data_IF_174335132704
#
_entry.id   IF_174335132704
#
_cell.length_a   1.000
_cell.length_b   1.000
_cell.length_c   1.000
_cell.angle_alpha   90.00
_cell.angle_beta   90.00
_cell.angle_gamma   90.00
#
_symmetry.space_group_name_H-M   'P 1'
#
loop_
_entity.id
_entity.type
_entity.pdbx_description
1 polymer ?
#
# COMPACT_ATOMS: atom_id res chain seq x y z
N UNK A 1 23.57 -1.71 47.27
CA UNK A 1 24.17 -0.77 48.34
C UNK A 1 23.67 0.57 47.62
N UNK A 2 23.56 1.13 48.97
CA UNK A 2 22.94 2.04 48.95
C UNK A 2 21.73 2.46 50.32
N UNK A 3 22.48 3.15 51.33
CA UNK A 3 21.59 2.38 52.84
C UNK A 3 19.99 3.05 52.92
N UNK A 4 19.39 2.54 53.56
CA UNK A 4 17.80 3.22 54.11
C UNK A 4 18.42 4.14 55.23
N UNK A 5 18.06 5.32 55.07
CA UNK A 5 18.09 5.78 56.61
C UNK A 5 16.60 6.43 56.81
N UNK A 6 16.35 5.62 57.44
CA UNK A 6 15.17 5.91 58.91
C UNK A 6 15.26 7.73 59.20
N UNK A 7 14.07 8.37 58.56
CA UNK A 7 13.27 9.10 59.04
C UNK A 7 12.10 9.12 59.72
N UNK A 8 12.37 9.03 61.09
CA UNK A 8 11.19 8.66 62.11
C UNK A 8 10.77 10.34 62.26
N UNK A 9 9.35 10.41 61.17
CA UNK A 9 8.63 11.90 61.89
C UNK A 9 8.04 11.99 62.90
N UNK A 10 7.88 12.21 63.86
CA UNK A 10 7.66 12.86 65.50
C UNK A 10 6.10 13.61 64.91
N UNK A 11 4.92 13.04 65.00
CA UNK A 11 3.75 14.18 64.70
C UNK A 11 3.91 14.79 65.87
N UNK A 12 4.55 15.92 66.38
CA UNK A 12 4.24 16.80 67.13
C UNK A 12 2.77 17.41 67.65
N UNK A 13 2.31 16.94 68.64
CA UNK A 13 1.02 17.47 69.45
C UNK A 13 0.28 18.75 68.90
N UNK A 14 -0.72 19.10 69.19
CA UNK A 14 -0.32 20.65 68.81
C UNK A 14 -1.20 20.82 70.01
N UNK A 15 -0.63 21.55 71.33
CA UNK A 15 -0.99 21.90 72.30
C UNK A 15 -0.06 22.66 73.14
N UNK A 16 0.53 24.56 72.37
CA UNK A 16 0.36 25.35 73.81
C UNK A 16 0.04 26.38 73.13
N UNK A 17 -1.11 27.45 73.83
CA UNK A 17 -1.82 28.14 73.52
C UNK A 17 -1.02 29.36 73.58
N UNK A 18 -0.55 30.83 72.83
CA UNK A 18 -1.09 31.78 72.86
C UNK A 18 -1.22 32.68 72.01
N UNK A 19 -2.32 33.78 72.29
CA UNK A 19 -2.83 34.91 71.05
C UNK A 19 -2.15 36.03 70.38
N UNK A 20 -2.13 35.78 69.27
CA UNK A 20 -1.99 37.00 68.20
C UNK A 20 -3.15 36.75 66.28
N UNK A 21 -4.18 37.35 66.62
CA UNK A 21 -4.89 37.18 64.95
C UNK A 21 -4.66 37.07 64.17
N UNK A 22 -3.38 38.09 64.06
CA UNK A 22 -3.11 38.30 62.38
C UNK A 22 -1.67 37.41 61.66
N UNK A 23 -1.93 36.21 62.44
CA UNK A 23 -0.67 35.23 61.74
C UNK A 23 -1.31 34.11 61.29
N UNK A 24 -2.56 33.85 61.36
CA UNK A 24 -3.10 32.63 60.58
C UNK A 24 -3.64 32.57 59.69
N UNK A 25 -4.27 33.56 58.78
CA UNK A 25 -3.96 33.73 57.30
C UNK A 25 -2.37 32.96 56.06
N UNK A 26 -1.96 33.81 56.79
CA UNK A 26 -0.28 33.76 55.59
C UNK A 26 0.31 32.06 55.78
N UNK A 27 0.29 31.97 57.25
CA UNK A 27 0.67 30.77 58.03
C UNK A 27 -0.19 29.59 57.49
N UNK A 28 -1.74 29.59 57.11
CA UNK A 28 -2.64 28.95 56.36
C UNK A 28 -2.44 28.63 55.08
N UNK A 29 -1.52 29.72 54.03
CA UNK A 29 -1.43 29.72 53.01
C UNK A 29 -0.03 28.61 52.61
N UNK A 30 0.90 29.15 53.33
CA UNK A 30 2.18 28.25 53.10
C UNK A 30 2.34 27.40 53.58
N UNK A 31 1.31 26.73 54.58
CA UNK A 31 1.16 25.25 55.21
C UNK A 31 0.50 24.24 53.98
N UNK A 32 -0.57 25.36 53.27
CA UNK A 32 -1.42 24.61 51.94
C UNK A 32 -0.22 24.49 50.99
N UNK A 33 0.59 25.31 50.49
CA UNK A 33 1.63 25.20 49.37
C UNK A 33 2.60 24.44 49.93
N UNK A 34 3.56 24.31 51.01
CA UNK A 34 4.48 23.32 51.31
C UNK A 34 3.91 22.06 51.10
N UNK A 35 2.24 21.72 51.69
CA UNK A 35 1.62 20.33 51.38
C UNK A 35 1.41 20.14 49.80
N UNK A 36 0.79 20.48 49.17
CA UNK A 36 1.20 20.75 47.79
C UNK A 36 2.06 20.19 47.32
N UNK A 37 3.55 20.67 47.39
CA UNK A 37 4.90 21.01 46.99
C UNK A 37 5.39 19.31 47.45
N UNK A 38 5.41 19.03 48.63
CA UNK A 38 5.57 17.46 49.30
C UNK A 38 4.62 16.27 48.17
N UNK A 39 3.36 16.45 48.55
CA UNK A 39 2.95 15.82 47.60
C UNK A 39 3.25 15.13 46.08
N UNK A 40 3.91 16.55 44.88
CA UNK A 40 4.35 16.63 43.84
C UNK A 40 5.61 16.12 43.62
N UNK A 41 6.18 16.45 44.60
CA UNK A 41 7.62 15.36 44.57
C UNK A 41 7.61 14.14 44.96
N UNK A 42 6.68 13.51 45.98
CA UNK A 42 6.70 12.32 46.34
C UNK A 42 5.97 11.37 45.08
N UNK A 43 5.23 11.94 44.42
CA UNK A 43 4.20 11.89 42.90
C UNK A 43 5.59 11.35 41.66
N UNK A 44 6.28 12.35 41.64
CA UNK A 44 7.94 13.03 40.58
C UNK A 44 8.49 11.30 41.33
N UNK A 45 8.80 11.26 42.25
CA UNK A 45 10.09 9.92 42.86
C UNK A 45 9.30 8.87 42.70
N UNK A 46 7.67 8.44 42.81
CA UNK A 46 7.38 7.45 42.37
C UNK A 46 6.89 7.12 41.24
N UNK A 47 6.76 7.78 40.49
CA UNK A 47 6.81 7.49 38.87
C UNK A 47 7.78 6.79 38.22
N UNK A 48 7.54 5.56 37.45
CA UNK A 48 8.26 4.46 36.65
C UNK A 48 9.08 5.54 35.61
N UNK A 49 8.24 7.08 34.98
CA UNK A 49 9.25 7.61 34.34
C UNK A 49 10.37 7.94 34.26
N UNK A 50 11.26 7.56 33.72
CA UNK A 50 13.14 7.70 34.15
C UNK A 50 13.56 9.43 33.83
N UNK A 51 12.63 10.30 33.19
CA UNK A 51 13.36 11.84 33.32
C UNK A 51 12.60 12.34 34.76
N UNK A 52 11.67 11.89 35.07
CA UNK A 52 10.36 12.53 36.26
C UNK A 52 11.11 12.35 37.98
N UNK A 53 11.70 11.77 38.01
CA UNK A 53 12.52 11.35 39.33
C UNK A 53 13.72 12.33 39.26
N UNK A 54 14.58 12.35 38.50
CA UNK A 54 15.32 13.65 38.32
C UNK A 54 14.98 15.01 39.08
N UNK A 55 13.61 15.70 38.21
CA UNK A 55 12.68 16.71 38.45
C UNK A 55 12.12 16.71 40.22
N UNK A 56 11.87 15.79 40.65
CA UNK A 56 11.75 15.75 41.85
C UNK A 56 12.50 15.37 42.83
N UNK A 57 14.10 15.12 42.35
CA UNK A 57 15.24 15.19 43.47
C UNK A 57 16.27 16.57 43.09
N UNK A 58 15.64 17.36 42.68
CA UNK A 58 16.75 19.34 42.31
C UNK A 58 16.48 20.22 43.53
N UNK A 59 17.85 20.16 43.75
CA UNK A 59 17.94 20.98 44.80
C UNK A 59 17.95 22.58 44.51
N UNK A 60 18.66 22.61 43.51
CA UNK A 60 18.76 23.91 42.58
C UNK A 60 17.40 24.05 41.52
N UNK A 61 17.24 25.69 41.12
CA UNK A 61 15.95 25.80 39.82
C UNK A 61 16.98 25.25 38.79
N UNK A 62 18.26 25.85 38.46
CA UNK A 62 19.07 25.87 37.37
C UNK A 62 19.13 24.19 36.87
N UNK A 63 19.26 23.22 38.30
CA UNK A 63 19.04 21.94 38.16
C UNK A 63 17.63 20.96 37.08
N UNK A 64 17.22 22.20 37.90
CA UNK A 64 15.25 21.39 37.80
C UNK A 64 14.98 22.00 36.06
N UNK A 65 15.53 23.23 35.95
CA UNK A 65 15.24 23.65 34.15
C UNK A 65 15.91 22.85 33.60
N UNK A 66 16.89 22.31 33.54
CA UNK A 66 17.85 21.83 32.74
C UNK A 66 17.03 19.95 32.76
N UNK A 67 16.69 19.59 33.43
CA UNK A 67 16.13 18.10 33.86
C UNK A 67 14.68 18.39 32.95
N UNK A 68 13.82 19.78 32.86
CA UNK A 68 12.59 19.98 32.92
C UNK A 68 12.67 19.88 30.82
N UNK A 69 13.31 20.31 30.32
CA UNK A 69 14.31 20.82 29.21
C UNK A 69 14.64 19.97 28.70
N UNK A 70 15.06 19.05 29.02
CA UNK A 70 15.33 17.19 28.43
C UNK A 70 14.51 16.60 28.53
N UNK A 71 13.63 16.24 29.56
CA UNK A 71 12.48 15.36 29.56
C UNK A 71 11.30 16.25 28.44
N UNK A 72 11.12 17.29 28.09
CA UNK A 72 9.98 17.76 27.26
C UNK A 72 10.81 17.80 26.09
N UNK A 73 12.09 18.02 25.88
CA UNK A 73 13.01 17.17 24.54
C UNK A 73 12.43 15.89 24.20
N UNK A 74 12.88 15.30 25.38
CA UNK A 74 12.62 13.37 24.61
C UNK A 74 10.92 13.18 24.49
N UNK A 75 9.99 13.60 25.61
CA UNK A 75 8.80 13.71 24.84
C UNK A 75 8.40 14.45 23.79
N UNK A 76 8.76 15.70 23.45
CA UNK A 76 8.68 16.02 21.94
C UNK A 76 8.78 15.11 20.98
N UNK A 77 10.25 14.38 21.30
CA UNK A 77 11.05 13.33 19.65
C UNK A 77 10.26 12.02 19.63
N UNK A 78 9.95 11.43 20.38
CA UNK A 78 9.12 10.60 21.17
C UNK A 78 7.72 10.67 20.65
N UNK A 79 7.12 11.57 20.76
CA UNK A 79 5.90 11.83 19.97
C UNK A 79 5.95 12.23 18.20
N UNK A 80 6.52 12.86 18.11
CA UNK A 80 7.00 12.55 16.50
C UNK A 80 7.19 11.58 15.79
N UNK A 81 8.12 10.55 16.54
CA UNK A 81 8.33 9.05 15.89
C UNK A 81 7.24 8.51 16.18
N UNK A 82 6.48 8.81 16.97
CA UNK A 82 5.09 7.79 17.08
C UNK A 82 4.09 8.15 16.04
N UNK A 83 4.16 9.53 15.78
CA UNK A 83 3.37 9.88 14.86
C UNK A 83 3.70 9.60 13.05
N UNK A 84 4.99 9.35 13.21
CA UNK A 84 5.59 9.22 11.75
C UNK A 84 5.41 7.22 11.53
N UNK A 85 5.59 6.96 12.76
CA UNK A 85 5.46 5.45 12.55
C UNK A 85 3.80 5.54 12.35
N UNK A 86 3.19 5.73 13.02
CA UNK A 86 1.56 5.61 12.14
C UNK A 86 1.07 6.03 10.98
N UNK A 87 1.96 6.93 10.29
CA UNK A 87 1.66 7.80 9.20
C UNK A 87 2.39 6.47 8.20
N UNK A 88 3.53 5.91 8.55
CA UNK A 88 4.30 4.39 7.95
C UNK A 88 3.41 3.50 7.67
N UNK A 89 2.93 3.09 8.91
CA UNK A 89 1.39 2.34 8.91
C UNK A 89 0.65 2.42 8.20
N UNK A 90 0.06 3.19 8.52
CA UNK A 90 -0.95 3.81 7.13
C UNK A 90 -0.97 4.04 5.57
N UNK A 91 0.57 4.27 5.33
CA UNK A 91 1.02 4.07 4.11
C UNK A 91 0.89 2.73 3.38
N UNK A 92 0.52 1.40 4.05
CA UNK A 92 0.30 0.34 3.64
C UNK A 92 1.48 -0.36 2.70
N UNK A 93 3.06 0.06 3.24
CA UNK A 93 4.17 -0.41 2.07
C UNK A 93 3.96 -2.15 2.44
N UNK A 94 4.07 -2.38 0.85
CA UNK A 94 4.04 -3.69 0.13
C UNK A 94 5.84 -4.52 0.25
N UNK A 95 6.40 -5.36 0.86
CA UNK A 95 7.69 -5.49 0.47
C UNK A 95 7.30 -7.27 -0.63
N UNK A 96 7.87 -7.20 -1.59
CA UNK A 96 7.69 -8.30 -2.44
C UNK A 96 9.69 -8.67 -2.53
N UNK A 97 9.46 -10.24 -1.98
CA UNK A 97 10.54 -10.82 -1.97
C UNK A 97 10.48 -11.64 -3.69
N UNK A 98 11.66 -11.45 -4.22
CA UNK A 98 11.45 -12.75 -5.49
C UNK A 98 12.77 -13.40 -5.23
N UNK A 99 12.47 -14.98 -5.35
CA UNK A 99 12.79 -16.25 -5.23
C UNK A 99 13.39 -16.96 -6.49
N UNK A 100 14.48 -17.53 -7.26
CA UNK A 100 14.16 -18.22 -8.40
C UNK A 100 13.94 -19.56 -7.71
N UNK A 101 13.31 -20.08 -7.83
CA UNK A 101 12.81 -22.13 -8.11
C UNK A 101 12.93 -22.47 -8.98
N UNK A 102 14.30 -23.86 -8.87
CA UNK A 102 14.16 -24.58 -10.33
C UNK A 102 13.38 -25.85 -10.16
N UNK A 103 12.05 -25.99 -10.59
CA UNK A 103 11.24 -27.08 -10.47
C UNK A 103 11.62 -28.06 -11.80
N UNK A 104 11.94 -28.89 -11.33
CA UNK A 104 12.35 -30.26 -12.23
C UNK A 104 10.77 -30.49 -13.23
N UNK A 105 9.99 -30.36 -13.26
CA UNK A 105 8.64 -30.38 -13.93
C UNK A 105 7.88 -29.61 -13.55
N UNK A 106 7.73 -28.59 -15.02
CA UNK A 106 6.91 -27.39 -15.29
C UNK A 106 5.53 -27.62 -16.32
N UNK A 107 4.79 -26.94 -15.31
CA UNK A 107 3.63 -27.28 -16.61
C UNK A 107 3.58 -26.30 -17.67
N UNK A 108 3.32 -26.84 -18.68
CA UNK A 108 3.85 -26.09 -19.82
C UNK A 108 2.58 -25.02 -20.43
N UNK A 109 2.97 -23.81 -20.92
CA UNK A 109 1.83 -22.61 -21.02
C UNK A 109 0.81 -23.06 -22.37
N UNK A 110 -0.25 -22.48 -22.12
CA UNK A 110 -0.87 -22.45 -23.36
C UNK A 110 -0.26 -21.34 -24.23
N UNK A 111 -0.30 -21.82 -25.60
CA UNK A 111 0.47 -21.26 -26.81
C UNK A 111 -0.74 -20.59 -27.70
N UNK A 112 -0.54 -19.21 -27.74
CA UNK A 112 -2.10 -18.69 -28.33
C UNK A 112 -1.27 -17.94 -29.63
N UNK A 113 -1.26 -18.43 -30.63
CA UNK A 113 -0.10 -18.26 -32.18
C UNK A 113 -1.78 -17.64 -32.99
N UNK A 114 -1.46 -16.44 -34.00
CA UNK A 114 -2.63 -15.86 -34.78
C UNK A 114 -1.69 -15.30 -35.80
N UNK A 115 -2.38 -15.72 -37.08
CA UNK A 115 -1.80 -15.25 -38.37
C UNK A 115 -2.16 -13.77 -38.04
N UNK A 116 -1.03 -12.82 -38.49
CA UNK A 116 -1.01 -10.92 -38.21
C UNK A 116 -1.98 -10.61 -39.67
N UNK A 117 -2.10 -11.68 -40.63
CA UNK A 117 -2.73 -11.56 -41.66
C UNK A 117 -4.15 -11.86 -41.32
N UNK A 118 -5.50 -10.92 -40.75
CA UNK A 118 -6.71 -11.46 -40.50
C UNK A 118 -7.77 -12.23 -41.77
N UNK A 119 -6.76 -12.09 -42.83
CA UNK A 119 -8.10 -12.75 -44.28
C UNK A 119 -7.21 -13.16 -45.40
N UNK A 120 -7.56 -14.13 -45.68
CA UNK A 120 -7.09 -15.12 -46.80
C UNK A 120 -7.54 -14.29 -48.08
N UNK A 121 -6.44 -13.83 -48.70
CA UNK A 121 -6.67 -12.96 -49.77
C UNK A 121 -7.24 -13.95 -51.42
N UNK A 122 -7.34 -15.07 -51.08
CA UNK A 122 -8.21 -16.28 -52.46
C UNK A 122 -8.96 -15.91 -51.71
N UNK A 123 -9.82 -16.10 -50.40
CA UNK A 123 -11.26 -15.68 -50.27
C UNK A 123 -11.94 -14.40 -50.32
N UNK A 124 -11.26 -13.65 -49.82
CA UNK A 124 -11.65 -12.27 -49.91
C UNK A 124 -11.41 -11.35 -51.29
N UNK A 125 -11.14 -11.98 -51.88
CA UNK A 125 -10.88 -10.74 -53.45
C UNK A 125 -11.85 -10.74 -54.04
N UNK A 126 -12.97 -12.16 -54.36
CA UNK A 126 -14.18 -11.94 -55.07
C UNK A 126 -15.23 -11.44 -54.46
N UNK A 127 -15.09 -10.78 -52.76
CA UNK A 127 -16.21 -10.21 -52.18
C UNK A 127 -15.55 -8.71 -52.81
N UNK A 128 -14.55 -8.10 -52.33
CA UNK A 128 -14.33 -6.77 -52.29
C UNK A 128 -14.35 -6.69 -53.51
N UNK A 129 -14.26 -7.56 -55.19
CA UNK A 129 -13.87 -7.27 -56.08
C UNK A 129 -15.58 -6.59 -56.67
N UNK A 130 -16.70 -7.72 -55.96
CA UNK A 130 -17.79 -7.44 -55.93
C UNK A 130 -18.33 -6.08 -55.12
N UNK A 131 -17.65 -5.60 -54.42
CA UNK A 131 -18.35 -4.38 -53.42
C UNK A 131 -17.41 -3.39 -54.23
N UNK A 132 -16.28 -3.15 -54.77
CA UNK A 132 -15.87 -2.32 -55.82
C UNK A 132 -16.61 -1.71 -57.04
N UNK A 133 -17.06 -3.16 -57.79
CA UNK A 133 -18.49 -2.55 -59.00
C UNK A 133 -19.51 -2.25 -58.32
N UNK A 134 -19.87 -2.68 -56.95
CA UNK A 134 -21.43 -2.22 -56.42
C UNK A 134 -21.32 -0.54 -55.60
N UNK A 135 -20.50 0.04 -55.75
CA UNK A 135 -19.81 1.15 -54.81
C UNK A 135 -18.98 2.27 -55.78
N UNK A 136 -19.01 3.16 -55.34
CA UNK A 136 -18.62 4.45 -56.45
C UNK A 136 -16.84 4.10 -55.95
N UNK A 137 -16.64 3.47 -55.36
CA UNK A 137 -14.99 2.89 -54.96
C UNK A 137 -14.12 1.88 -56.61
N UNK A 138 -15.04 2.17 -57.57
CA UNK A 138 -14.59 1.87 -59.08
C UNK A 138 -14.06 3.10 -59.55
N UNK A 139 -14.71 4.61 -59.08
CA UNK A 139 -13.97 5.95 -59.55
C UNK A 139 -12.97 6.08 -58.93
N UNK A 140 -12.95 6.15 -57.49
CA UNK A 140 -11.91 6.47 -56.14
C UNK A 140 -10.84 5.72 -56.74
N UNK A 141 -9.63 6.37 -57.00
CA UNK A 141 -8.27 5.58 -57.84
C UNK A 141 -7.74 5.86 -55.99
N UNK A 142 -8.11 5.66 -54.84
CA UNK A 142 -8.01 5.53 -53.72
C UNK A 142 -7.95 4.43 -53.09
N UNK A 143 -7.36 3.17 -53.98
CA UNK A 143 -7.59 1.67 -52.74
C UNK A 143 -7.54 1.70 -51.61
N UNK A 144 -7.04 2.51 -50.68
CA UNK A 144 -6.45 2.55 -49.62
C UNK A 144 -7.98 2.80 -48.77
N UNK A 145 -8.48 3.73 -49.06
CA UNK A 145 -10.27 4.08 -48.42
C UNK A 145 -11.02 3.01 -49.00
N UNK A 146 -11.26 2.54 -49.87
CA UNK A 146 -12.10 1.53 -50.17
C UNK A 146 -12.06 0.78 -49.64
N UNK A 147 -10.56 0.21 -49.58
CA UNK A 147 -10.54 -1.29 -48.63
C UNK A 147 -11.03 -0.80 -47.30
N UNK A 148 -10.70 0.41 -46.85
CA UNK A 148 -11.15 0.33 -45.24
C UNK A 148 -12.90 0.57 -45.16
N UNK A 149 -13.22 0.90 -46.07
CA UNK A 149 -14.45 1.59 -46.06
C UNK A 149 -15.11 0.08 -46.36
N UNK A 150 -14.72 -0.96 -47.24
CA UNK A 150 -15.19 -2.40 -47.50
C UNK A 150 -15.18 -3.13 -45.57
N UNK A 151 -13.61 -3.32 -45.42
CA UNK A 151 -13.56 -3.61 -44.25
C UNK A 151 -14.36 -3.44 -42.77
N UNK A 152 -14.90 -2.14 -43.05
CA UNK A 152 -15.43 -1.80 -41.80
C UNK A 152 -17.09 -1.84 -41.83
N UNK A 153 -17.80 -2.12 -43.19
CA UNK A 153 -18.89 -2.64 -43.68
C UNK A 153 -18.97 -3.88 -43.45
N UNK A 154 -17.82 -5.07 -43.44
CA UNK A 154 -17.47 -6.06 -43.25
C UNK A 154 -18.28 -6.46 -41.99
N UNK A 155 -17.28 -5.82 -41.33
CA UNK A 155 -17.08 -5.39 -39.35
C UNK A 155 -18.80 -5.44 -38.66
N UNK A 156 -19.17 -4.29 -39.82
CA UNK A 156 -20.48 -3.71 -38.60
C UNK A 156 -21.75 -4.55 -39.85
N UNK A 157 -21.64 -5.37 -40.11
CA UNK A 157 -22.45 -6.46 -40.66
C UNK A 157 -22.58 -7.25 -39.00
N UNK A 158 -24.18 -7.38 -38.90
CA UNK A 158 -24.78 -8.01 -37.64
C UNK A 158 -24.16 -9.88 -37.52
N UNK A 159 -23.93 -10.16 -38.79
CA UNK A 159 -23.49 -11.60 -39.03
C UNK A 159 -21.65 -11.63 -38.74
N UNK A 160 -21.40 -11.75 -37.71
CA UNK A 160 -20.10 -12.09 -37.44
C UNK A 160 -19.64 -13.44 -38.18
N UNK A 161 -20.51 -14.46 -38.28
CA UNK A 161 -20.04 -15.78 -38.52
C UNK A 161 -19.72 -15.65 -40.25
N UNK A 162 -20.17 -14.72 -41.11
CA UNK A 162 -19.17 -14.32 -42.37
C UNK A 162 -17.42 -13.69 -42.67
N UNK A 163 -17.40 -13.49 -41.05
CA UNK A 163 -15.62 -13.26 -41.65
C UNK A 163 -14.96 -14.27 -41.00
N UNK A 164 -15.70 -15.58 -40.36
CA UNK A 164 -14.83 -16.43 -40.05
C UNK A 164 -14.52 -17.39 -41.25
N UNK A 165 -15.64 -17.25 -42.36
CA UNK A 165 -15.30 -17.74 -44.10
C UNK A 165 -14.23 -16.83 -44.68
N UNK A 166 -13.72 -15.93 -44.10
CA UNK A 166 -12.61 -15.19 -45.01
C UNK A 166 -11.13 -15.52 -43.82
N UNK A 167 -11.34 -16.49 -43.33
CA UNK A 167 -10.03 -16.48 -41.72
C UNK A 167 -8.81 -17.90 -42.37
N UNK A 168 -8.17 -18.11 -41.60
CA UNK A 168 -7.08 -18.78 -41.87
C UNK A 168 -7.48 -20.44 -40.90
N UNK A 169 -7.50 -21.34 -41.49
CA UNK A 169 -7.95 -22.75 -40.71
C UNK A 169 -6.42 -23.20 -40.50
N UNK A 170 -6.71 -23.74 -39.14
CA UNK A 170 -5.38 -24.07 -38.39
C UNK A 170 -4.35 -24.68 -39.37
N UNK A 171 -5.39 -25.92 -40.12
CA UNK A 171 -4.82 -26.70 -41.04
C UNK A 171 -3.63 -26.16 -42.11
N UNK A 172 -3.61 -24.95 -42.27
CA UNK A 172 -2.97 -23.75 -43.42
C UNK A 172 -2.11 -23.56 -42.69
N UNK A 173 -2.07 -22.82 -41.70
CA UNK A 173 -1.08 -22.41 -40.86
C UNK A 173 -0.04 -23.34 -40.16
N UNK A 174 -0.80 -25.04 -39.69
CA UNK A 174 0.30 -25.28 -38.91
C UNK A 174 0.46 -26.76 -39.77
N UNK A 175 2.34 -26.89 -39.79
CA UNK A 175 2.88 -27.53 -40.70
C UNK A 175 3.37 -28.74 -39.87
N UNK A 176 3.70 -28.69 -39.31
CA UNK A 176 4.07 -29.89 -37.81
C UNK A 176 4.35 -29.17 -36.62
N UNK A 177 4.36 -30.41 -36.16
CA UNK A 177 4.12 -29.48 -34.25
C UNK A 177 4.32 -31.09 -33.80
N UNK A 178 5.45 -30.76 -32.57
CA UNK A 178 6.35 -31.60 -31.90
C UNK A 178 6.46 -30.49 -30.16
N UNK A 179 5.92 -31.38 -29.65
CA UNK A 179 6.19 -31.54 -28.14
C UNK A 179 7.26 -32.64 -27.52
N UNK A 180 8.42 -32.13 -26.49
CA UNK A 180 8.81 -33.29 -26.29
C UNK A 180 9.49 -34.57 -26.69
N UNK A 181 9.62 -34.32 -28.19
CA UNK A 181 9.49 -35.73 -28.89
C UNK A 181 8.59 -36.48 -29.82
N UNK A 182 7.33 -35.89 -29.49
CA UNK A 182 5.66 -36.63 -29.11
C UNK A 182 5.12 -35.51 -29.87
N UNK A 183 4.64 -35.57 -31.78
CA UNK A 183 3.62 -35.50 -31.92
C UNK A 183 2.24 -34.97 -31.29
N UNK A 184 1.94 -33.54 -31.69
CA UNK A 184 0.67 -32.79 -30.96
C UNK A 184 -0.37 -33.52 -30.90
N UNK A 185 -0.48 -34.36 -31.93
CA UNK A 185 -1.50 -35.41 -32.53
C UNK A 185 -2.64 -34.65 -33.53
N UNK A 186 -4.06 -34.91 -33.31
CA UNK A 186 -5.05 -34.19 -33.88
C UNK A 186 -4.97 -33.13 -34.05
N UNK A 187 -5.45 -32.28 -35.10
CA UNK A 187 -5.53 -30.41 -35.27
C UNK A 187 -6.82 -30.36 -34.63
N UNK A 188 -7.52 -31.04 -34.88
CA UNK A 188 -9.00 -31.24 -34.49
C UNK A 188 -8.90 -30.59 -32.66
N UNK A 189 -8.27 -30.77 -32.07
CA UNK A 189 -7.32 -30.04 -30.73
C UNK A 189 -7.58 -28.57 -30.26
N UNK A 190 -6.91 -28.02 -31.21
CA UNK A 190 -6.93 -26.50 -31.43
C UNK A 190 -8.23 -25.85 -31.07
N UNK A 191 -8.55 -25.03 -29.87
CA UNK A 191 -9.63 -24.07 -29.76
C UNK A 191 -9.38 -22.84 -31.01
N UNK A 192 -10.15 -22.72 -31.57
CA UNK A 192 -10.17 -21.53 -32.75
C UNK A 192 -10.68 -20.01 -32.03
N UNK A 193 -10.13 -19.37 -31.70
CA UNK A 193 -10.18 -18.16 -31.11
C UNK A 193 -11.96 -17.44 -31.66
N UNK A 194 -12.78 -17.36 -30.78
CA UNK A 194 -14.39 -17.07 -31.21
C UNK A 194 -14.45 -15.70 -30.48
N UNK A 195 -14.67 -14.71 -31.28
CA UNK A 195 -14.85 -13.20 -30.40
C UNK A 195 -16.23 -13.50 -30.04
N UNK A 196 -16.22 -13.13 -28.71
CA UNK A 196 -17.61 -13.14 -27.62
C UNK A 196 -18.37 -12.03 -28.34
N UNK A 197 -19.87 -12.03 -28.55
CA UNK A 197 -20.20 -10.79 -29.03
C UNK A 197 -20.77 -9.50 -28.75
#
# INVERSE_FOLDING_TARGET
>A
MGTISSLSFTLDNPNQTTNDQTETSDNKKDYIKRRRISIINEYLISTSTHGLKSLGSAYNTLHFLFWFLTFLLACSLMLYFIVQCIIEYYHYPTQTIIEIRSETEINFPAITFCNSNPFRYDKINESYNNYLLNTNCSYINNNVYCMKQFINDLFNSNNQTQIINYDYVINDLLVDCNYNILDCGNKSKYIPFIPDK
#
